data_IF_874472149569
#
_entry.id   IF_874472149569
#
_cell.length_a   1.000
_cell.length_b   1.000
_cell.length_c   1.000
_cell.angle_alpha   90.00
_cell.angle_beta   90.00
_cell.angle_gamma   90.00
#
_symmetry.space_group_name_H-M   'P 1'
#
loop_
_entity.id
_entity.type
_entity.pdbx_description
1 polymer ?
#
# COMPACT_ATOMS: atom_id res chain seq x y z
N UNK A 1 11.99 -24.20 -17.94
CA UNK A 1 12.15 -23.89 -16.42
C UNK A 1 11.05 -22.88 -15.87
N UNK A 2 10.72 -23.26 -15.09
CA UNK A 2 9.40 -22.45 -14.35
C UNK A 2 10.13 -20.84 -13.56
N UNK A 3 9.76 -20.18 -13.52
CA UNK A 3 10.15 -18.85 -13.30
C UNK A 3 9.25 -17.98 -12.19
N UNK A 4 9.20 -18.20 -10.98
CA UNK A 4 8.65 -17.49 -10.14
C UNK A 4 8.68 -15.87 -10.12
N UNK A 5 7.19 -15.16 -10.22
CA UNK A 5 7.50 -13.87 -10.01
C UNK A 5 7.44 -13.71 -8.44
N UNK A 6 8.23 -12.61 -8.18
CA UNK A 6 8.31 -12.56 -6.58
C UNK A 6 7.43 -10.92 -6.21
N UNK A 7 6.56 -11.65 -5.48
CA UNK A 7 4.98 -9.93 -5.16
C UNK A 7 5.06 -10.25 -3.37
N UNK A 8 5.46 -8.68 -3.13
CA UNK A 8 5.85 -8.40 -2.29
C UNK A 8 5.14 -7.27 -1.42
N UNK A 9 4.14 -7.03 -0.79
CA UNK A 9 3.64 -6.09 -0.40
C UNK A 9 4.09 -5.58 1.49
N UNK A 10 4.58 -3.95 1.28
CA UNK A 10 5.03 -3.50 2.83
C UNK A 10 4.17 -2.40 2.90
N UNK A 11 3.67 -1.93 4.41
CA UNK A 11 3.13 -0.83 4.51
C UNK A 11 4.08 -0.25 5.77
N UNK A 12 4.61 1.43 5.16
CA UNK A 12 5.88 1.76 6.23
C UNK A 12 5.22 3.10 6.45
N UNK A 13 5.75 3.82 7.70
CA UNK A 13 5.58 5.35 7.71
C UNK A 13 7.02 5.61 6.91
N UNK A 14 6.80 6.71 6.10
CA UNK A 14 8.27 7.88 5.64
C UNK A 14 8.63 8.30 6.07
N UNK A 15 9.83 8.32 7.10
CA UNK A 15 9.98 9.28 8.32
C UNK A 15 10.72 10.17 7.05
N UNK A 16 11.32 10.30 6.04
CA UNK A 16 11.85 11.21 5.32
C UNK A 16 10.86 12.49 5.34
N UNK A 17 9.47 12.27 5.14
CA UNK A 17 8.75 13.18 4.76
C UNK A 17 7.86 13.65 5.99
N UNK A 18 8.38 13.58 7.13
CA UNK A 18 7.58 13.93 8.34
C UNK A 18 7.31 15.43 8.28
N UNK A 19 5.87 15.83 8.57
CA UNK A 19 4.94 16.74 8.92
C UNK A 19 5.67 17.50 10.26
N UNK A 20 5.52 18.92 9.85
CA UNK A 20 5.83 19.93 10.82
C UNK A 20 4.97 19.50 12.18
N UNK A 21 3.83 19.02 12.00
CA UNK A 21 3.38 18.12 13.36
C UNK A 21 3.46 16.69 13.72
N UNK A 22 4.45 16.85 13.33
CA UNK A 22 5.10 15.28 13.86
C UNK A 22 4.66 13.79 13.07
N UNK A 23 3.56 14.05 11.94
CA UNK A 23 3.54 12.97 11.09
C UNK A 23 3.68 12.88 9.94
N UNK A 24 4.31 11.16 9.66
CA UNK A 24 4.59 11.02 8.61
C UNK A 24 4.05 10.22 7.45
N UNK A 25 3.89 10.29 6.33
CA UNK A 25 2.76 9.64 5.33
C UNK A 25 2.91 7.86 5.38
N UNK A 26 2.03 7.17 5.60
CA UNK A 26 2.18 5.86 4.87
C UNK A 26 1.70 5.24 3.94
N UNK A 27 3.08 4.76 3.30
CA UNK A 27 3.45 4.30 1.94
C UNK A 27 3.13 3.22 1.71
N UNK A 28 2.32 2.39 0.79
CA UNK A 28 2.83 1.27 0.51
C UNK A 28 3.83 0.64 -0.21
N UNK A 29 4.75 -0.22 -0.34
CA UNK A 29 5.53 -0.78 -1.46
C UNK A 29 5.46 -2.05 -1.86
N UNK A 30 5.47 -2.19 -3.28
CA UNK A 30 5.06 -3.23 -4.11
C UNK A 30 6.58 -3.35 -4.79
N UNK A 31 7.07 -4.93 -4.87
CA UNK A 31 7.62 -5.43 -5.18
C UNK A 31 7.42 -6.58 -5.67
N UNK A 32 7.76 -6.70 -7.03
CA UNK A 32 7.73 -7.53 -7.96
C UNK A 32 8.99 -7.86 -9.12
N UNK A 33 9.62 -8.70 -8.72
CA UNK A 33 10.43 -9.11 -9.87
C UNK A 33 11.90 -8.36 -9.98
N UNK A 34 12.34 -7.82 -8.68
CA UNK A 34 13.01 -6.92 -8.17
C UNK A 34 12.87 -5.35 -8.52
N UNK A 35 11.77 -5.32 -9.06
CA UNK A 35 10.99 -3.70 -9.20
C UNK A 35 10.19 -3.35 -8.40
N UNK A 36 10.21 -1.80 -7.72
CA UNK A 36 9.38 -1.09 -6.65
C UNK A 36 8.68 -0.04 -6.94
N UNK A 37 7.73 -0.31 -6.57
CA UNK A 37 6.95 0.83 -6.65
C UNK A 37 6.00 1.58 -5.38
N UNK A 38 5.49 2.90 -5.04
CA UNK A 38 5.12 2.88 -4.12
C UNK A 38 3.57 4.32 -4.16
N UNK A 39 2.69 3.44 -3.21
CA UNK A 39 1.76 3.96 -3.30
C UNK A 39 1.40 4.94 -2.16
N UNK A 40 0.70 5.96 -2.11
CA UNK A 40 0.89 6.88 -0.80
C UNK A 40 -0.59 6.62 -0.13
N UNK A 41 -0.84 6.21 0.41
CA UNK A 41 -2.34 5.78 1.44
C UNK A 41 -3.38 6.98 2.02
N UNK A 42 -2.88 8.06 1.37
CA UNK A 42 -3.01 9.35 2.38
C UNK A 42 -3.71 9.27 3.56
N UNK A 43 -2.59 8.51 4.36
CA UNK A 43 -2.99 8.85 5.73
C UNK A 43 -0.86 9.07 6.13
N UNK A 44 -1.77 9.43 7.44
CA UNK A 44 -0.47 10.01 8.10
C UNK A 44 -0.76 9.89 9.60
N UNK A 45 0.41 9.42 10.09
CA UNK A 45 0.50 9.03 11.41
C UNK A 45 1.80 9.35 12.07
N UNK A 46 1.93 9.52 13.71
CA UNK A 46 2.89 9.62 14.40
C UNK A 46 3.65 8.18 14.31
N UNK A 47 5.13 8.84 13.63
CA UNK A 47 5.95 7.56 13.63
C UNK A 47 6.06 6.42 14.94
N UNK A 48 5.47 7.02 15.96
CA UNK A 48 5.43 5.96 17.81
C UNK A 48 4.73 5.35 17.49
N UNK A 49 3.26 5.66 16.92
CA UNK A 49 2.11 5.13 17.33
C UNK A 49 2.19 4.39 16.22
N UNK A 50 2.87 4.02 14.83
CA UNK A 50 2.77 3.02 14.01
C UNK A 50 3.84 1.39 14.33
N UNK A 51 2.88 0.57 14.26
CA UNK A 51 4.18 -0.54 14.31
C UNK A 51 4.41 -1.71 12.85
N UNK A 52 5.94 -1.28 12.98
CA UNK A 52 6.07 -1.58 11.43
C UNK A 52 5.87 -3.52 11.31
N UNK A 53 6.44 -3.81 12.39
CA UNK A 53 5.86 -5.30 12.50
C UNK A 53 4.87 -6.28 12.07
N UNK A 54 4.49 -5.38 12.61
CA UNK A 54 2.72 -5.45 12.11
C UNK A 54 2.00 -4.53 11.12
N UNK A 55 2.77 -3.77 10.98
CA UNK A 55 2.09 -2.88 9.55
C UNK A 55 0.45 -2.51 10.00
N UNK A 56 0.69 -1.41 11.49
CA UNK A 56 -0.51 -0.98 12.17
C UNK A 56 -0.31 -0.59 12.61
N UNK A 57 -1.50 0.64 13.55
CA UNK A 57 -1.19 1.51 14.41
C UNK A 57 -2.02 0.36 15.96
N UNK A 58 -0.82 0.19 16.90
CA UNK A 58 -1.26 -0.44 17.58
C UNK A 58 -2.32 0.44 18.80
N UNK A 59 -2.41 1.13 18.89
CA UNK A 59 -3.41 2.39 19.73
C UNK A 59 -5.16 1.97 19.05
N UNK A 60 -5.85 2.25 19.86
CA UNK A 60 -7.34 2.61 19.83
C UNK A 60 -7.96 3.46 19.48
N UNK A 61 -7.64 4.47 19.11
CA UNK A 61 -8.26 5.44 18.68
C UNK A 61 -9.28 5.94 17.81
N UNK A 62 -10.06 6.71 17.52
CA UNK A 62 -10.51 6.51 16.61
C UNK A 62 -10.04 6.62 15.04
N UNK A 63 -8.88 7.71 15.40
CA UNK A 63 -8.10 7.82 14.24
C UNK A 63 -7.23 6.76 13.74
N UNK A 64 -6.86 5.84 14.59
CA UNK A 64 -5.88 5.18 14.49
C UNK A 64 -6.93 3.40 14.26
N UNK A 65 -8.04 3.53 14.15
CA UNK A 65 -8.36 2.23 13.66
C UNK A 65 -9.38 3.16 12.43
N UNK A 66 -9.28 4.12 11.42
CA UNK A 66 -9.28 4.20 10.52
C UNK A 66 -8.37 4.33 9.94
N UNK A 67 -6.91 4.58 10.39
CA UNK A 67 -5.75 4.39 9.61
C UNK A 67 -5.70 2.47 9.15
N UNK A 68 -6.07 1.80 10.12
CA UNK A 68 -5.83 0.55 10.11
C UNK A 68 -6.88 -0.04 9.31
N UNK A 69 -7.50 0.60 9.37
CA UNK A 69 -8.86 -0.09 8.08
C UNK A 69 -8.54 0.75 6.96
N UNK A 70 -8.24 1.62 6.45
CA UNK A 70 -7.55 2.30 4.99
C UNK A 70 -6.55 1.02 5.00
N UNK A 71 -4.92 1.19 5.57
CA UNK A 71 -4.13 0.23 5.18
C UNK A 71 -4.75 -1.03 4.88
N UNK A 72 -5.87 -1.74 5.34
CA UNK A 72 -6.38 -3.22 5.32
C UNK A 72 -7.27 -3.12 4.01
N UNK A 73 -7.94 -1.86 3.17
CA UNK A 73 -8.42 -1.91 2.31
C UNK A 73 -7.25 -1.52 0.69
N UNK A 74 -6.49 -1.41 1.12
CA UNK A 74 -4.91 -0.92 -0.16
C UNK A 74 -4.52 -2.39 -0.03
N UNK A 75 -4.50 -2.46 1.22
CA UNK A 75 -3.57 -4.24 0.75
C UNK A 75 -4.91 -5.31 0.27
N UNK A 76 -5.89 -5.24 0.44
CA UNK A 76 -6.62 -5.81 -0.08
C UNK A 76 -7.14 -5.84 -2.07
N UNK A 77 -7.06 -4.37 -2.15
CA UNK A 77 -7.04 -3.56 -3.18
C UNK A 77 -5.96 -4.79 -3.87
N UNK A 78 -4.75 -4.41 -3.52
CA UNK A 78 -3.45 -4.37 -4.27
C UNK A 78 -3.44 -6.08 -4.64
N UNK A 79 -3.81 -6.81 -3.91
CA UNK A 79 -3.51 -7.85 -4.16
C UNK A 79 -4.54 -8.82 -5.07
N UNK A 80 -5.98 -8.00 -5.03
CA UNK A 80 -7.05 -8.08 -6.12
C UNK A 80 -6.55 -7.68 -7.01
N UNK A 81 -5.71 -6.82 -7.68
CA UNK A 81 -5.23 -6.22 -8.68
C UNK A 81 -3.82 -7.28 -9.43
N UNK A 82 -3.06 -7.63 -8.21
CA UNK A 82 -2.57 -8.95 -9.03
C UNK A 82 -3.13 -10.09 -9.15
N UNK A 83 -4.23 -10.47 -9.10
CA UNK A 83 -4.96 -12.36 -8.84
C UNK A 83 -5.34 -11.86 -10.57
N UNK A 84 -5.86 -10.42 -10.61
CA UNK A 84 -6.92 -9.93 -11.93
C UNK A 84 -6.08 -10.01 -12.65
N UNK A 85 -4.41 -9.59 -12.57
CA UNK A 85 -3.52 -9.18 -13.59
C UNK A 85 -3.23 -11.17 -13.89
N UNK A 86 -3.32 -11.84 -13.21
CA UNK A 86 -2.71 -13.11 -13.77
C UNK A 86 -4.15 -13.35 -13.94
N UNK A 87 -5.45 -13.50 -13.59
CA UNK A 87 -6.39 -13.86 -14.53
C UNK A 87 -6.46 -13.42 -15.92
N UNK A 88 -5.80 -12.29 -16.18
CA UNK A 88 -5.93 -11.37 -17.66
C UNK A 88 -4.85 -12.16 -18.89
N UNK A 89 -4.13 -13.13 -17.93
CA UNK A 89 -3.11 -13.33 -18.74
C UNK A 89 -1.94 -12.10 -19.21
N UNK A 90 -1.91 -11.39 -18.02
CA UNK A 90 -0.96 -10.35 -18.44
C UNK A 90 0.13 -10.54 -16.56
N UNK A 91 1.38 -9.75 -17.03
CA UNK A 91 2.29 -9.93 -16.78
C UNK A 91 1.87 -9.14 -15.28
N UNK A 92 1.94 -9.59 -13.76
CA UNK A 92 1.02 -8.19 -12.68
C UNK A 92 2.62 -7.70 -11.75
N UNK A 93 3.28 -7.04 -13.00
CA UNK A 93 4.51 -5.94 -12.36
C UNK A 93 3.92 -5.35 -11.74
N UNK A 94 4.93 -4.67 -10.59
CA UNK A 94 4.41 -3.68 -9.77
C UNK A 94 3.49 -2.42 -10.51
N UNK A 95 4.20 -2.18 -11.43
CA UNK A 95 3.44 -0.39 -11.79
C UNK A 95 2.07 -0.77 -12.80
N UNK A 96 1.81 -1.72 -13.33
CA UNK A 96 0.77 -2.38 -13.86
C UNK A 96 -0.29 -2.32 -12.36
N UNK A 97 0.04 -2.98 -11.41
CA UNK A 97 -0.71 -2.89 -9.79
C UNK A 97 -0.94 -1.45 -10.06
N UNK A 98 -0.08 -0.50 -9.73
CA UNK A 98 -0.83 0.85 -9.67
C UNK A 98 -1.48 1.50 -10.13
N UNK A 99 -0.79 1.40 -11.55
CA UNK A 99 -1.68 1.63 -12.47
C UNK A 99 -3.15 1.36 -12.60
N UNK A 100 -3.68 0.14 -12.12
CA UNK A 100 -4.54 -0.56 -11.83
C UNK A 100 -5.59 0.01 -10.93
N UNK A 101 -4.93 0.48 -9.58
CA UNK A 101 -5.10 0.84 -8.35
C UNK A 101 -5.23 2.33 -8.60
N UNK A 102 -5.05 3.47 -9.52
CA UNK A 102 -5.33 4.38 -9.81
C UNK A 102 -6.42 4.57 -10.81
N UNK A 103 -6.64 3.92 -11.84
CA UNK A 103 -7.55 4.13 -12.38
C UNK A 103 -8.86 3.83 -11.83
N UNK A 104 -8.83 2.49 -11.17
CA UNK A 104 -10.17 2.44 -10.01
C UNK A 104 -10.72 3.70 -9.04
N UNK A 105 -9.23 4.45 -8.83
CA UNK A 105 -9.73 5.58 -7.67
C UNK A 105 -10.04 7.05 -8.50
N UNK A 106 -9.61 6.57 -9.96
CA UNK A 106 -10.31 8.03 -10.96
C UNK A 106 -11.66 8.03 -11.49
N UNK A 107 -11.91 6.56 -11.49
CA UNK A 107 -13.17 6.25 -11.73
C UNK A 107 -14.28 6.83 -10.63
N UNK A 108 -13.69 7.09 -9.86
CA UNK A 108 -15.03 7.01 -8.62
C UNK A 108 -15.41 8.78 -8.87
N UNK A 109 -15.15 9.62 -9.70
CA UNK A 109 -15.35 10.65 -9.80
C UNK A 109 -16.38 10.77 -9.10
N UNK A 110 -16.57 11.83 -8.25
CA UNK A 110 -17.76 12.90 -7.65
C UNK A 110 -18.04 14.00 -7.51
#
# INVERSE_FOLDING_TARGET
>A
MYQRTTFNVVFFCKKTKISKKGKAPIYARITTSGQTTEIYTQCQIEPERWNQRLERSLYKGEVDQQINSIVASYRANILAAYDLLLKENKTPDCFSIKQRLSNASGSRMF
#
